data_IF_117242904282
#
_entry.id   IF_117242904282
#
_cell.length_a   1.000
_cell.length_b   1.000
_cell.length_c   1.000
_cell.angle_alpha   90.00
_cell.angle_beta   90.00
_cell.angle_gamma   90.00
#
_symmetry.space_group_name_H-M   'P 1'
#
loop_
_entity.id
_entity.type
_entity.pdbx_description
1 polymer ?
#
# COMPACT_ATOMS: atom_id res chain seq x y z
N UNK A 1 7.47 2.50 -23.08
CA UNK A 1 6.51 3.20 -21.40
C UNK A 1 6.61 1.92 -20.49
N UNK A 2 6.12 0.33 -20.97
CA UNK A 2 6.05 -0.15 -19.47
C UNK A 2 7.20 -0.99 -19.03
N UNK A 3 8.05 -0.76 -19.92
CA UNK A 3 9.37 -0.98 -18.85
C UNK A 3 10.05 0.12 -17.76
N UNK A 4 9.81 1.59 -18.46
CA UNK A 4 9.74 2.45 -17.21
C UNK A 4 8.74 2.60 -15.74
N UNK A 5 7.43 2.23 -16.02
CA UNK A 5 6.86 2.03 -15.54
C UNK A 5 7.02 1.19 -14.41
N UNK A 6 7.41 -0.58 -14.77
CA UNK A 6 7.49 -1.23 -14.52
C UNK A 6 8.92 -0.97 -12.99
N UNK A 7 9.82 -0.40 -13.64
CA UNK A 7 11.07 -0.02 -12.84
C UNK A 7 10.67 1.10 -11.63
N UNK A 8 9.52 2.40 -12.08
CA UNK A 8 9.44 3.05 -10.99
C UNK A 8 8.46 2.49 -9.97
N UNK A 9 7.30 1.52 -10.63
CA UNK A 9 6.61 0.49 -9.80
C UNK A 9 7.20 -0.07 -8.28
N UNK A 10 8.68 -1.07 -8.98
CA UNK A 10 9.72 -1.76 -8.33
C UNK A 10 10.25 -1.15 -7.22
N UNK A 11 10.20 -0.12 -7.83
CA UNK A 11 11.39 0.94 -6.98
C UNK A 11 10.53 1.72 -6.01
N UNK A 12 9.65 2.42 -6.10
CA UNK A 12 8.41 2.70 -4.70
C UNK A 12 7.72 1.31 -4.16
N UNK A 13 7.49 0.82 -4.63
CA UNK A 13 7.15 -0.99 -3.59
C UNK A 13 7.86 -1.12 -2.86
N UNK A 14 9.41 -1.26 -3.63
CA UNK A 14 10.52 -1.78 -2.50
C UNK A 14 10.90 -0.77 -1.67
N UNK A 15 11.53 0.44 -2.05
CA UNK A 15 11.29 1.68 -0.86
C UNK A 15 10.04 2.24 0.29
N UNK A 16 8.57 1.60 -0.17
CA UNK A 16 7.82 1.57 0.76
C UNK A 16 7.74 0.63 1.54
N UNK A 17 8.14 -0.78 0.97
CA UNK A 17 8.26 -2.15 2.25
C UNK A 17 9.07 -1.57 3.23
N UNK A 18 10.21 -1.27 2.63
CA UNK A 18 11.40 -1.42 3.39
C UNK A 18 11.61 0.06 4.40
N UNK A 19 11.11 0.82 4.02
CA UNK A 19 10.61 1.72 4.81
C UNK A 19 9.82 2.08 6.19
N UNK A 20 10.49 2.94 7.62
CA UNK A 20 9.71 2.73 8.62
C UNK A 20 7.86 3.02 8.80
N UNK A 21 7.55 3.52 7.66
CA UNK A 21 6.07 4.06 7.61
C UNK A 21 5.55 2.59 7.15
N UNK A 22 6.14 1.72 6.57
CA UNK A 22 5.72 0.46 5.78
C UNK A 22 6.26 -0.78 6.58
N UNK A 23 6.79 -0.67 7.62
CA UNK A 23 6.75 -1.44 8.95
C UNK A 23 5.38 -0.94 10.14
N UNK A 24 5.70 0.30 10.40
CA UNK A 24 4.21 0.40 11.05
C UNK A 24 3.15 -0.07 10.20
N UNK A 25 3.16 0.64 9.11
CA UNK A 25 1.35 0.18 8.36
C UNK A 25 1.35 -1.70 8.78
N UNK A 26 2.65 -2.64 8.36
CA UNK A 26 2.84 -3.95 8.07
C UNK A 26 2.34 -4.01 10.04
N UNK A 27 2.64 -3.44 11.21
CA UNK A 27 2.24 -3.38 12.57
C UNK A 27 0.99 -3.46 13.02
N UNK A 28 0.41 -2.02 12.51
CA UNK A 28 -1.06 -1.76 12.17
C UNK A 28 -2.08 -3.01 11.90
N UNK A 29 -1.51 -3.27 10.68
CA UNK A 29 -2.35 -4.83 9.79
C UNK A 29 -2.56 -5.92 11.00
N UNK A 30 -0.82 -6.12 11.55
CA UNK A 30 -1.20 -7.49 12.24
C UNK A 30 -1.99 -7.38 13.86
N UNK A 31 -1.59 -5.50 14.23
CA UNK A 31 -2.53 -5.36 15.60
C UNK A 31 -3.82 -5.69 15.65
N UNK A 32 -4.30 -4.77 14.20
CA UNK A 32 -5.47 -5.01 14.25
C UNK A 32 -6.51 -6.37 14.03
N UNK A 33 -5.56 -7.21 13.37
CA UNK A 33 -5.50 -8.66 12.80
C UNK A 33 -6.25 -9.43 14.29
N UNK A 34 -4.67 -9.10 15.20
CA UNK A 34 -4.60 -9.90 16.49
C UNK A 34 -6.24 -9.44 17.64
N UNK A 35 -6.77 -7.94 17.58
CA UNK A 35 -8.12 -7.57 18.37
C UNK A 35 -9.10 -7.66 17.71
N UNK A 36 -8.97 -8.01 16.33
CA UNK A 36 -10.41 -8.09 15.88
C UNK A 36 -10.98 -9.50 15.14
N UNK A 37 -9.84 -10.15 14.72
CA UNK A 37 -9.78 -11.71 14.34
C UNK A 37 -9.52 -12.81 14.54
N UNK A 38 -9.13 -12.56 16.70
CA UNK A 38 -8.43 -13.16 17.38
C UNK A 38 -9.41 -14.81 16.96
N UNK A 39 -9.02 -15.84 17.00
CA UNK A 39 -9.44 -16.85 17.10
C UNK A 39 -9.88 -17.67 18.13
N UNK A 40 -9.91 -16.73 19.09
CA UNK A 40 -10.62 -17.26 20.35
C UNK A 40 -11.67 -16.69 20.48
N UNK A 41 -12.38 -15.24 19.75
CA UNK A 41 -13.19 -14.58 20.30
C UNK A 41 -14.25 -15.28 19.17
N UNK A 42 -15.48 -15.54 20.25
CA UNK A 42 -16.60 -16.43 19.22
C UNK A 42 -16.89 -16.10 18.00
N UNK A 43 -17.21 -16.28 16.99
CA UNK A 43 -17.11 -15.38 15.46
C UNK A 43 -18.31 -14.42 15.29
N UNK A 44 -17.91 -13.13 14.99
CA UNK A 44 -19.10 -12.69 14.87
C UNK A 44 -19.98 -12.90 13.44
N UNK A 45 -21.22 -12.10 12.71
CA UNK A 45 -21.62 -12.55 11.65
C UNK A 45 -20.63 -12.20 10.32
N UNK A 46 -20.75 -12.67 9.10
CA UNK A 46 -19.93 -12.18 8.09
C UNK A 46 -20.17 -10.98 7.58
N UNK A 47 -21.35 -10.60 7.82
CA UNK A 47 -21.49 -9.17 7.58
C UNK A 47 -20.42 -7.97 8.05
N UNK A 48 -20.20 -8.32 9.12
CA UNK A 48 -19.34 -7.45 10.45
C UNK A 48 -18.16 -7.53 9.91
N UNK A 49 -17.74 -8.62 9.82
CA UNK A 49 -16.06 -8.77 8.78
C UNK A 49 -15.93 -8.21 7.70
N UNK A 50 -16.70 -8.55 7.13
CA UNK A 50 -16.62 -7.57 5.44
C UNK A 50 -16.70 -6.14 5.57
N UNK A 51 -17.56 -5.51 6.80
CA UNK A 51 -17.67 -4.10 6.39
C UNK A 51 -16.31 -3.76 7.28
N UNK A 52 -15.77 -4.16 8.56
CA UNK A 52 -14.12 -4.04 9.03
C UNK A 52 -12.95 -4.16 8.48
N UNK A 53 -13.02 -5.06 7.90
CA UNK A 53 -11.69 -5.49 6.62
C UNK A 53 -12.23 -4.60 5.53
N UNK A 54 -13.08 -4.18 4.83
CA UNK A 54 -13.60 -3.68 3.56
C UNK A 54 -13.08 -1.55 4.15
N UNK A 55 -13.72 -1.50 5.66
CA UNK A 55 -13.49 -0.03 6.43
C UNK A 55 -11.54 0.30 6.43
N UNK A 56 -10.96 -0.51 6.94
CA UNK A 56 -9.56 -0.80 7.35
C UNK A 56 -9.18 -1.15 5.32
N UNK A 57 -9.26 -1.59 4.95
CA UNK A 57 -8.94 -1.92 3.48
C UNK A 57 -8.44 -0.86 2.92
N UNK A 58 -10.21 0.25 2.72
CA UNK A 58 -10.08 1.63 2.47
C UNK A 58 -9.34 2.41 2.75
N UNK A 59 -9.02 2.92 4.63
CA UNK A 59 -7.70 3.71 5.17
C UNK A 59 -6.43 3.46 4.80
N UNK A 60 -6.29 1.97 4.65
CA UNK A 60 -4.86 1.41 4.25
C UNK A 60 -4.63 1.94 2.61
N UNK A 61 -5.24 1.50 1.78
CA UNK A 61 -5.49 2.16 0.56
C UNK A 61 -4.92 3.75 0.41
N UNK A 62 -5.79 4.64 1.02
CA UNK A 62 -5.77 6.01 1.62
C UNK A 62 -4.06 6.31 2.06
N UNK A 63 -3.84 5.93 3.25
CA UNK A 63 -2.90 6.16 3.71
C UNK A 63 -1.56 5.41 2.85
N UNK A 64 -1.33 4.71 2.14
CA UNK A 64 -0.82 3.80 1.43
C UNK A 64 -0.39 4.44 -0.13
N UNK A 65 -1.49 5.16 -0.52
CA UNK A 65 -1.36 5.82 -1.91
C UNK A 65 -0.41 7.17 -0.96
N UNK A 66 -1.08 8.03 -0.18
CA UNK A 66 -0.89 9.14 0.60
C UNK A 66 1.14 9.04 0.39
N UNK A 67 1.22 7.83 1.26
CA UNK A 67 2.81 7.80 1.25
C UNK A 67 3.66 7.56 -0.22
N UNK A 68 3.07 6.46 -0.88
CA UNK A 68 3.60 6.62 -2.11
C UNK A 68 3.53 7.53 -2.63
N UNK A 69 2.81 8.51 -2.67
CA UNK A 69 2.60 9.89 -3.44
C UNK A 69 3.36 10.89 -2.82
N UNK A 70 3.89 11.22 -1.50
CA UNK A 70 4.93 11.76 -0.61
C UNK A 70 6.37 11.81 -1.26
N UNK A 71 6.43 10.17 -1.55
CA UNK A 71 8.46 10.03 -1.60
C UNK A 71 8.38 9.80 -3.15
N UNK A 72 7.08 9.82 -4.04
CA UNK A 72 7.20 9.96 -5.56
C UNK A 72 7.45 11.57 -5.68
N UNK A 73 6.97 12.40 -4.95
CA UNK A 73 7.01 14.06 -5.11
C UNK A 73 8.41 14.14 -4.03
N UNK A 74 9.10 13.73 -3.15
CA UNK A 74 10.57 13.90 -2.94
C UNK A 74 11.29 13.36 -3.81
N UNK A 75 11.26 12.19 -4.74
CA UNK A 75 12.26 11.50 -5.41
C UNK A 75 11.75 11.95 -7.00
N UNK A 76 11.31 13.49 -7.55
CA UNK A 76 11.11 14.20 -8.19
C UNK A 76 12.76 14.70 -8.39
N UNK A 77 13.87 14.90 -7.60
CA UNK A 77 15.18 15.27 -7.79
C UNK A 77 15.96 14.07 -7.92
N UNK A 78 15.66 13.11 -8.35
CA UNK A 78 15.80 11.64 -8.21
C UNK A 78 16.44 11.78 -9.80
N UNK A 79 17.65 11.57 -10.27
CA UNK A 79 17.80 11.29 -11.44
C UNK A 79 17.27 10.51 -13.00
N UNK A 80 16.67 9.55 -12.28
CA UNK A 80 16.00 8.57 -12.82
C UNK A 80 14.52 9.05 -13.60
N UNK A 81 14.14 9.65 -12.07
CA UNK A 81 12.49 10.93 -12.25
C UNK A 81 12.71 12.03 -12.78
N UNK A 82 14.19 12.79 -13.16
CA UNK A 82 14.00 13.90 -13.55
C UNK A 82 13.95 13.48 -15.27
N UNK A 83 14.18 12.21 -16.07
CA UNK A 83 14.11 11.88 -17.13
C UNK A 83 12.03 11.63 -17.76
N UNK A 84 11.04 11.29 -16.56
CA UNK A 84 10.27 11.21 -17.41
C UNK A 84 9.18 12.33 -17.82
N UNK A 85 9.24 12.33 -18.92
CA UNK A 85 8.91 13.35 -19.75
C UNK A 85 7.03 13.46 -19.83
N UNK A 86 6.57 12.59 -18.94
CA UNK A 86 4.76 12.20 -19.44
C UNK A 86 4.51 11.78 -17.81
N UNK A 87 3.84 13.27 -17.55
CA UNK A 87 3.12 13.05 -15.96
C UNK A 87 2.00 11.90 -15.84
N UNK A 88 1.71 11.05 -17.03
CA UNK A 88 0.84 9.55 -17.15
C UNK A 88 1.19 8.70 -16.33
N UNK A 89 3.00 8.70 -17.30
CA UNK A 89 3.22 7.51 -16.76
C UNK A 89 4.27 7.45 -15.17
N UNK A 90 4.00 9.13 -14.46
CA UNK A 90 4.33 8.83 -13.11
C UNK A 90 2.91 8.69 -12.46
N UNK A 91 1.67 9.22 -12.63
CA UNK A 91 0.04 8.98 -11.70
C UNK A 91 0.37 7.11 -11.51
N UNK A 92 0.42 6.80 -12.93
CA UNK A 92 0.07 5.07 -13.43
C UNK A 92 0.95 4.47 -12.31
N UNK A 93 2.36 4.78 -11.96
CA UNK A 93 3.15 3.76 -11.62
C UNK A 93 3.13 4.25 -9.74
N UNK A 94 2.77 5.39 -9.03
CA UNK A 94 2.21 5.65 -8.18
C UNK A 94 0.98 4.94 -8.12
N UNK A 95 0.01 4.67 -8.75
CA UNK A 95 -1.43 3.53 -8.82
C UNK A 95 -1.13 2.54 -8.53
N UNK A 96 -0.31 1.74 -9.65
CA UNK A 96 -0.09 0.61 -9.85
C UNK A 96 0.86 0.29 -8.12
N UNK A 97 1.71 0.97 -7.90
CA UNK A 97 2.55 0.10 -6.41
C UNK A 97 1.81 0.79 -5.06
N UNK A 98 0.98 1.82 -5.14
CA UNK A 98 -0.51 1.52 -3.90
C UNK A 98 -0.91 0.60 -4.18
N UNK A 99 -1.69 -0.15 -5.47
CA UNK A 99 -2.68 -1.20 -5.20
C UNK A 99 -2.19 -2.33 -4.88
N UNK A 100 -0.76 -2.49 -5.60
CA UNK A 100 0.26 -3.65 -5.26
C UNK A 100 0.47 -3.93 -3.67
N UNK A 101 0.56 -2.74 -2.97
CA UNK A 101 1.17 -2.71 -1.59
C UNK A 101 0.02 -2.95 -0.78
N UNK A 102 -1.33 -2.25 -1.06
CA UNK A 102 -2.51 -2.10 -0.32
C UNK A 102 -2.99 -3.51 -0.37
N UNK A 103 -3.29 -4.68 -1.26
CA UNK A 103 -3.35 -5.62 -1.76
C UNK A 103 -2.33 -6.71 -0.91
N UNK A 104 -1.52 -6.72 -1.03
CA UNK A 104 -0.32 -7.09 -0.28
C UNK A 104 -1.28 -7.13 1.47
N UNK A 105 -1.07 -5.89 2.07
CA UNK A 105 -1.53 -6.28 3.26
C UNK A 105 -3.21 -6.18 3.26
N UNK A 106 -3.96 -6.39 2.67
CA UNK A 106 -4.86 -7.22 2.82
C UNK A 106 -5.09 -8.59 2.85
N UNK A 107 -4.00 -9.29 2.01
CA UNK A 107 -3.79 -10.47 2.05
C UNK A 107 -2.86 -11.04 2.99
N UNK A 108 -2.26 -10.27 3.72
CA UNK A 108 -1.82 -10.24 5.59
C UNK A 108 -2.89 -10.59 6.14
N UNK A 109 -3.51 -9.34 6.13
CA UNK A 109 -5.11 -9.42 7.22
C UNK A 109 -5.95 -10.51 6.71
N UNK A 110 -6.46 -11.40 5.60
CA UNK A 110 -7.25 -12.31 4.95
C UNK A 110 -6.16 -13.84 5.84
N UNK A 111 -4.67 -13.57 6.13
CA UNK A 111 -4.07 -14.89 6.23
C UNK A 111 -4.75 -15.34 7.62
#
# INVERSE_FOLDING_TARGET
MMQRISVLTRYLSKTMIFSLSGVLYLLVTLAFWFLLFNPQQQTPDEAYYQLIIGGFGTAMAFLVTLSIAARANSAEHYPFMVRLQSRVEFVTAVLASSILITLFYQLVLTL
#
